data_IF_837572184785
#
_entry.id   IF_837572184785
#
_cell.length_a   1.000
_cell.length_b   1.000
_cell.length_c   1.000
_cell.angle_alpha   90.00
_cell.angle_beta   90.00
_cell.angle_gamma   90.00
#
_symmetry.space_group_name_H-M   'P 1'
#
loop_
_entity.id
_entity.type
_entity.pdbx_description
1 polymer ?
#
# COMPACT_ATOMS: atom_id res chain seq x y z
N UNK A 1 38.12 41.07 -6.95
CA UNK A 1 37.61 40.80 -6.23
C UNK A 1 36.22 39.77 -6.57
N UNK A 2 35.84 38.33 -6.50
CA UNK A 2 35.18 37.81 -7.37
C UNK A 2 34.02 37.44 -6.33
N UNK A 3 33.13 38.26 -6.05
CA UNK A 3 31.92 38.22 -5.15
C UNK A 3 31.01 37.47 -6.20
N UNK A 4 31.58 36.40 -6.64
CA UNK A 4 30.25 35.77 -7.05
C UNK A 4 29.13 35.71 -6.36
N UNK A 5 27.52 35.95 -6.90
CA UNK A 5 26.29 36.15 -6.18
C UNK A 5 25.92 34.79 -5.77
N UNK A 6 26.32 33.64 -5.51
CA UNK A 6 26.13 32.57 -4.67
C UNK A 6 25.74 32.86 -3.61
N UNK A 7 24.66 32.60 -2.93
CA UNK A 7 24.03 32.53 -1.55
C UNK A 7 25.03 31.37 -1.19
N UNK A 8 25.44 31.46 0.04
CA UNK A 8 26.34 30.30 0.56
C UNK A 8 25.36 29.46 1.76
N UNK A 9 24.59 29.88 1.81
CA UNK A 9 23.67 29.67 2.89
C UNK A 9 21.62 29.61 3.19
N UNK A 10 21.07 28.34 2.97
CA UNK A 10 19.90 28.89 3.44
C UNK A 10 20.45 28.37 4.74
N UNK A 11 19.77 29.23 6.08
CA UNK A 11 20.18 29.06 7.14
C UNK A 11 18.61 29.12 7.73
N UNK A 12 17.99 27.92 8.08
CA UNK A 12 16.85 27.31 8.59
C UNK A 12 17.35 27.41 9.88
N UNK A 13 17.54 28.58 10.46
CA UNK A 13 17.57 28.31 12.38
C UNK A 13 16.24 27.84 12.74
N UNK A 14 15.92 27.00 13.36
CA UNK A 14 15.03 26.51 14.85
C UNK A 14 15.78 27.17 16.20
N UNK A 15 15.63 28.41 17.07
CA UNK A 15 16.09 28.64 18.16
C UNK A 15 15.52 27.51 19.16
N UNK A 16 14.79 26.35 18.76
CA UNK A 16 14.19 25.23 20.18
C UNK A 16 14.04 23.53 20.09
N UNK A 17 15.20 23.69 19.27
CA UNK A 17 15.81 22.04 19.97
C UNK A 17 14.34 21.09 19.79
N UNK A 18 13.89 21.04 19.22
CA UNK A 18 12.62 20.08 19.15
C UNK A 18 12.54 19.69 17.84
N UNK A 19 12.72 18.63 17.20
CA UNK A 19 13.25 18.17 15.98
C UNK A 19 12.00 17.95 15.13
N UNK A 20 10.82 19.15 14.61
CA UNK A 20 9.95 19.20 13.64
C UNK A 20 11.03 18.55 12.73
N UNK A 21 10.68 17.34 12.44
CA UNK A 21 11.37 16.66 10.68
C UNK A 21 11.19 17.67 10.08
N UNK A 22 11.82 18.61 9.44
CA UNK A 22 11.79 19.21 8.50
C UNK A 22 12.65 18.46 7.27
N UNK A 23 11.09 18.28 7.00
CA UNK A 23 11.12 17.41 5.21
C UNK A 23 11.24 18.85 4.06
N UNK A 24 12.12 18.88 4.14
CA UNK A 24 13.02 19.45 2.89
C UNK A 24 12.48 18.70 1.81
N UNK A 25 11.60 19.35 1.01
CA UNK A 25 10.96 19.54 -0.64
C UNK A 25 11.63 20.21 -1.33
N UNK A 26 13.32 19.74 -1.98
CA UNK A 26 13.77 20.60 -3.04
C UNK A 26 13.17 20.09 -4.29
N UNK A 27 12.32 19.00 -4.59
CA UNK A 27 11.97 18.92 -6.04
C UNK A 27 10.86 17.98 -5.87
N UNK A 28 9.36 19.02 -4.54
CA UNK A 28 8.16 18.88 -4.92
C UNK A 28 7.59 17.61 -4.82
N UNK A 29 7.83 16.47 -4.71
CA UNK A 29 7.95 15.04 -4.47
C UNK A 29 7.96 15.31 -2.82
N UNK A 30 6.43 15.17 -2.02
CA UNK A 30 6.20 14.77 -0.61
C UNK A 30 7.18 13.08 -0.76
N UNK A 31 7.83 13.12 0.16
CA UNK A 31 8.64 11.79 0.14
C UNK A 31 7.50 10.28 0.21
N UNK A 32 6.78 10.02 -1.07
CA UNK A 32 6.05 9.13 -1.40
C UNK A 32 5.11 9.60 -0.04
N UNK A 33 4.01 8.45 -0.25
CA UNK A 33 2.99 7.76 1.13
C UNK A 33 3.82 7.67 2.05
N UNK A 34 3.97 8.67 3.21
CA UNK A 34 4.84 8.22 4.74
C UNK A 34 4.40 6.70 4.79
N UNK A 35 5.45 5.94 4.90
CA UNK A 35 5.13 4.48 5.25
C UNK A 35 3.88 4.36 6.22
N UNK A 36 4.25 5.45 7.56
CA UNK A 36 2.84 5.68 8.41
C UNK A 36 1.44 4.92 7.72
N UNK A 37 0.77 5.87 6.66
CA UNK A 37 0.09 5.77 6.06
C UNK A 37 -0.67 4.37 5.45
N UNK A 38 0.24 3.50 5.07
CA UNK A 38 0.06 2.10 4.55
C UNK A 38 0.46 1.39 5.42
N UNK A 39 1.01 1.37 6.67
CA UNK A 39 0.97 0.79 7.69
C UNK A 39 -0.25 0.98 8.92
N UNK A 40 -1.02 2.36 8.63
CA UNK A 40 -2.34 2.39 8.97
C UNK A 40 -3.53 0.91 8.87
N UNK A 41 -4.07 0.73 10.13
CA UNK A 41 -5.07 -0.35 10.48
C UNK A 41 -6.57 -0.16 10.08
N UNK A 42 -6.97 -0.59 9.04
CA UNK A 42 -8.06 -0.85 8.33
C UNK A 42 -8.87 -2.23 8.82
N UNK A 43 -10.07 -1.99 9.44
CA UNK A 43 -11.17 -2.80 10.15
C UNK A 43 -10.44 -3.66 11.48
N UNK A 44 -9.32 -3.05 11.86
CA UNK A 44 -8.65 -4.06 13.15
C UNK A 44 -7.81 -5.26 12.96
N UNK A 45 -7.86 -5.40 11.48
CA UNK A 45 -7.14 -6.68 11.03
C UNK A 45 -5.79 -6.56 10.21
N UNK A 46 -6.10 -5.35 9.23
CA UNK A 46 -5.16 -5.35 8.13
C UNK A 46 -4.13 -4.32 7.77
N UNK A 47 -3.57 -3.99 7.45
CA UNK A 47 -2.68 -2.88 6.78
C UNK A 47 -3.54 -2.39 5.44
N UNK A 48 -3.63 -0.59 5.18
CA UNK A 48 -3.87 -0.07 4.05
C UNK A 48 -3.34 -0.68 3.10
N UNK A 49 -2.08 -1.26 3.45
CA UNK A 49 -1.28 -2.19 2.31
C UNK A 49 -1.38 -3.15 1.73
N UNK A 50 -1.82 -3.98 2.94
CA UNK A 50 -2.24 -4.94 2.73
C UNK A 50 -3.64 -5.41 2.19
N UNK A 51 -4.64 -3.99 2.31
CA UNK A 51 -6.07 -4.06 2.13
C UNK A 51 -5.94 -3.87 0.06
N UNK A 52 -5.16 -2.80 -0.21
CA UNK A 52 -5.03 -2.43 -1.47
C UNK A 52 -4.25 -3.77 -2.49
N UNK A 53 -3.33 -4.68 -1.43
CA UNK A 53 -2.82 -5.65 -2.47
C UNK A 53 -4.17 -6.52 -2.95
N UNK A 54 -4.95 -7.04 -1.71
CA UNK A 54 -5.99 -7.81 -1.76
C UNK A 54 -7.29 -7.16 -3.49
N UNK A 55 -7.42 -5.51 -2.68
CA UNK A 55 -8.04 -5.26 -4.10
C UNK A 55 -7.51 -5.10 -5.42
N UNK A 56 -6.33 -4.74 -5.37
CA UNK A 56 -5.73 -5.35 -6.91
C UNK A 56 -5.92 -6.65 -7.38
N UNK A 57 -5.59 -7.71 -6.58
CA UNK A 57 -5.77 -8.97 -7.61
C UNK A 57 -7.42 -9.28 -7.72
N UNK A 58 -8.28 -8.80 -6.52
CA UNK A 58 -9.73 -8.66 -7.23
C UNK A 58 -10.09 -7.98 -8.43
N UNK A 59 -9.30 -6.54 -8.67
CA UNK A 59 -9.69 -5.45 -9.53
C UNK A 59 -9.48 -6.13 -11.27
N UNK A 60 -7.83 -6.91 -10.66
CA UNK A 60 -7.10 -7.37 -12.05
C UNK A 60 -7.93 -8.70 -12.60
N UNK A 61 -8.67 -9.18 -11.47
CA UNK A 61 -9.51 -10.06 -11.81
C UNK A 61 -8.82 -11.50 -12.61
N UNK A 62 -7.32 -11.62 -12.24
CA UNK A 62 -6.62 -12.79 -13.31
C UNK A 62 -7.23 -14.12 -11.76
N UNK A 63 -8.01 -15.43 -12.48
CA UNK A 63 -8.65 -16.03 -11.61
C UNK A 63 -8.31 -17.21 -12.03
N UNK A 64 -8.40 -18.65 -11.02
CA UNK A 64 -9.00 -19.76 -11.46
C UNK A 64 -9.92 -20.25 -10.45
N UNK A 65 -10.33 -21.51 -10.69
CA UNK A 65 -11.32 -22.16 -10.50
C UNK A 65 -13.38 -21.85 -10.11
N UNK A 66 -13.19 -20.75 -11.47
CA UNK A 66 -14.55 -20.13 -12.51
C UNK A 66 -15.35 -21.38 -12.64
N UNK A 67 -15.49 -22.16 -12.73
CA UNK A 67 -16.19 -23.49 -13.47
C UNK A 67 -16.30 -24.03 -12.40
N UNK A 68 -16.10 -24.37 -10.86
CA UNK A 68 -16.19 -25.20 -9.46
C UNK A 68 -16.87 -24.05 -8.55
N UNK A 69 -17.07 -24.64 -7.48
CA UNK A 69 -17.46 -23.97 -6.24
C UNK A 69 -16.80 -23.32 -5.33
N UNK A 70 -15.37 -23.44 -6.42
CA UNK A 70 -14.13 -22.47 -5.33
C UNK A 70 -13.33 -21.87 -6.37
N UNK A 71 -13.78 -20.47 -6.24
CA UNK A 71 -12.83 -19.62 -7.28
C UNK A 71 -11.63 -18.63 -6.46
N UNK A 72 -10.52 -18.41 -6.87
CA UNK A 72 -9.14 -17.88 -6.80
C UNK A 72 -8.83 -17.00 -7.58
N UNK A 73 -9.30 -15.41 -6.39
CA UNK A 73 -8.38 -14.52 -7.27
C UNK A 73 -6.85 -14.40 -7.07
N UNK A 74 -5.77 -14.12 -8.64
CA UNK A 74 -4.51 -14.44 -8.11
C UNK A 74 -3.83 -13.30 -7.87
N UNK A 75 -2.65 -12.93 -7.44
CA UNK A 75 -1.73 -11.26 -7.12
C UNK A 75 -1.36 -11.66 -9.20
N UNK A 76 -0.92 -10.36 -9.49
CA UNK A 76 -0.10 -10.24 -10.67
C UNK A 76 1.26 -11.11 -11.11
N UNK A 77 1.62 -11.81 -9.99
CA UNK A 77 3.19 -12.80 -10.69
C UNK A 77 2.46 -13.57 -11.00
N UNK A 78 0.90 -14.31 -10.91
CA UNK A 78 0.14 -15.63 -10.63
C UNK A 78 1.14 -16.95 -9.92
N UNK A 79 1.41 -16.31 -8.96
CA UNK A 79 2.32 -17.12 -7.94
C UNK A 79 1.80 -17.72 -6.54
N UNK A 80 0.31 -16.37 -6.10
CA UNK A 80 -0.45 -16.71 -4.83
C UNK A 80 -1.85 -15.93 -5.14
N UNK A 81 -3.15 -16.97 -4.38
CA UNK A 81 -4.55 -16.86 -4.60
C UNK A 81 -3.89 -15.73 -3.50
N UNK A 82 -4.89 -14.38 -3.61
CA UNK A 82 -4.59 -13.75 -2.51
C UNK A 82 -6.43 -13.23 -1.74
N UNK A 83 -7.12 -13.84 -2.52
CA UNK A 83 -8.76 -14.05 -2.67
C UNK A 83 -9.14 -15.69 -2.55
N UNK A 84 -9.89 -16.06 -1.92
CA UNK A 84 -10.38 -17.82 -1.95
C UNK A 84 -11.69 -17.22 -1.53
N UNK A 85 -12.92 -17.48 -2.52
CA UNK A 85 -14.28 -17.35 -2.28
C UNK A 85 -14.73 -19.28 -2.67
N UNK A 86 -15.56 -19.43 -1.61
CA UNK A 86 -16.42 -20.75 -2.07
C UNK A 86 -17.92 -20.19 -2.08
N UNK A 87 -18.40 -20.88 -3.30
CA UNK A 87 -20.02 -20.78 -3.18
C UNK A 87 -20.77 -22.21 -2.80
N UNK A 88 -22.05 -22.03 -2.35
CA UNK A 88 -23.21 -23.49 -2.03
C UNK A 88 -23.29 -23.64 -3.87
N UNK A 89 -24.32 -24.53 -3.49
CA UNK A 89 -25.06 -25.52 -4.51
C UNK A 89 -25.75 -24.64 -5.42
N UNK A 90 -26.41 -23.59 -4.62
CA UNK A 90 -27.71 -22.18 -5.39
C UNK A 90 -26.35 -21.24 -5.69
N UNK A 91 -25.08 -21.13 -5.28
CA UNK A 91 -24.45 -19.65 -5.90
C UNK A 91 -24.09 -18.86 -4.64
N UNK A 92 -24.65 -18.74 -3.25
CA UNK A 92 -24.26 -18.32 -2.79
C UNK A 92 -23.37 -18.87 -1.88
N UNK A 93 -22.55 -17.17 -1.89
CA UNK A 93 -20.80 -17.14 -1.07
C UNK A 93 -20.79 -17.38 0.42
N UNK A 94 -20.17 -18.70 0.85
CA UNK A 94 -20.45 -19.51 1.99
C UNK A 94 -19.03 -19.39 2.81
N UNK A 95 -17.75 -18.95 1.98
CA UNK A 95 -16.94 -18.30 2.96
C UNK A 95 -16.09 -17.52 1.85
N UNK A 96 -15.26 -16.82 2.32
CA UNK A 96 -14.30 -15.90 2.16
C UNK A 96 -12.65 -15.57 2.92
N UNK A 97 -11.81 -16.22 2.62
CA UNK A 97 -10.38 -16.11 2.74
C UNK A 97 -9.62 -15.12 2.02
N UNK A 98 -9.18 -14.57 3.00
CA UNK A 98 -8.25 -13.22 2.78
C UNK A 98 -6.35 -13.52 2.58
N UNK A 99 -5.49 -13.40 1.68
CA UNK A 99 -4.47 -13.83 2.39
C UNK A 99 -3.21 -12.21 1.73
N UNK A 100 -2.94 -11.63 3.19
CA UNK A 100 -2.20 -10.94 2.85
C UNK A 100 -0.61 -11.34 3.30
N UNK A 101 -0.77 -12.10 3.56
CA UNK A 101 1.01 -12.67 4.10
C UNK A 101 1.87 -12.14 2.56
N UNK A 102 2.83 -12.21 2.75
CA UNK A 102 4.41 -11.46 1.93
C UNK A 102 4.04 -9.75 1.29
N UNK A 103 3.91 -8.81 2.38
CA UNK A 103 3.90 -8.20 2.31
C UNK A 103 5.53 -7.10 3.24
#
# INVERSE_FOLDING_TARGET
STTDGKVDAIEVGDPAGTAATLHATTDGKVDGVPLAVLAGIVEGSVTVQEAISVLLALAAGKADGGETTTIHFRNQADTKDRITMTVDTVGDRTATVIDTSDL
#
